data_IF_329014790167
#
_entry.id   IF_329014790167
#
_cell.length_a   1.000
_cell.length_b   1.000
_cell.length_c   1.000
_cell.angle_alpha   90.00
_cell.angle_beta   90.00
_cell.angle_gamma   90.00
#
_symmetry.space_group_name_H-M   'P 1'
#
loop_
_entity.id
_entity.type
_entity.pdbx_description
1 polymer ?
#
# COMPACT_ATOMS: atom_id res chain seq x y z
N UNK A 1 6.41 18.67 -16.46
CA UNK A 1 6.55 17.53 -17.49
C UNK A 1 5.77 17.88 -18.69
N UNK A 2 7.23 17.64 -19.60
CA UNK A 2 7.01 17.46 -21.23
C UNK A 2 5.81 16.42 -20.92
N UNK A 3 5.01 16.93 -22.12
CA UNK A 3 3.70 16.28 -22.57
C UNK A 3 4.02 14.65 -23.05
N UNK A 4 4.30 13.34 -22.26
CA UNK A 4 4.13 12.50 -22.96
C UNK A 4 3.42 11.94 -23.98
N UNK A 5 3.63 11.52 -25.45
CA UNK A 5 2.93 11.71 -26.45
C UNK A 5 2.06 9.65 -26.04
N UNK A 6 2.65 9.10 -25.21
CA UNK A 6 1.80 8.16 -25.15
C UNK A 6 2.22 8.28 -23.42
N UNK A 7 1.20 7.01 -22.73
CA UNK A 7 1.43 6.58 -21.69
C UNK A 7 2.03 4.97 -22.09
N UNK A 8 2.86 4.39 -20.66
CA UNK A 8 3.45 2.70 -21.09
C UNK A 8 2.30 2.40 -19.93
N UNK A 9 2.91 0.78 -19.60
CA UNK A 9 2.38 0.17 -18.37
C UNK A 9 3.66 0.28 -17.68
N UNK A 10 3.66 0.71 -16.38
CA UNK A 10 4.23 0.81 -15.51
C UNK A 10 3.94 0.07 -14.12
N UNK A 11 4.84 -0.72 -13.41
CA UNK A 11 4.95 -1.40 -12.37
C UNK A 11 5.06 -0.66 -10.87
N UNK A 12 4.22 -0.85 -9.81
CA UNK A 12 4.52 -0.16 -8.44
C UNK A 12 5.61 -0.90 -7.57
N UNK A 13 5.51 -2.10 -7.78
CA UNK A 13 6.09 -3.08 -7.61
C UNK A 13 7.07 -3.31 -8.68
N UNK A 14 8.64 -3.27 -8.27
CA UNK A 14 9.66 -3.59 -9.47
C UNK A 14 9.52 -4.73 -10.04
N UNK A 15 9.07 -4.76 -11.28
CA UNK A 15 9.00 -6.45 -12.33
C UNK A 15 9.70 -6.93 -11.82
N UNK A 16 11.21 -6.65 -11.65
CA UNK A 16 12.11 -8.02 -11.03
C UNK A 16 11.82 -8.70 -9.67
N UNK A 17 11.26 -7.55 -8.89
CA UNK A 17 10.94 -8.26 -7.64
C UNK A 17 10.00 -9.28 -7.73
N UNK A 18 8.60 -9.08 -8.32
CA UNK A 18 7.83 -9.83 -9.25
C UNK A 18 8.41 -11.41 -9.24
N UNK A 19 9.22 -11.61 -10.16
CA UNK A 19 10.04 -12.45 -10.46
C UNK A 19 10.49 -13.14 -9.52
N UNK A 20 10.94 -12.72 -8.46
CA UNK A 20 11.55 -13.20 -7.63
C UNK A 20 10.70 -14.33 -6.75
N UNK A 21 9.34 -14.14 -6.39
CA UNK A 21 8.11 -15.26 -6.11
C UNK A 21 7.26 -15.15 -7.38
N UNK A 22 6.96 -15.50 -8.19
CA UNK A 22 6.16 -15.92 -9.09
C UNK A 22 6.94 -17.18 -9.50
N UNK A 23 5.62 -18.38 -9.93
CA UNK A 23 5.81 -19.17 -10.54
C UNK A 23 5.42 -19.45 -11.59
N UNK A 24 5.98 -19.95 -13.09
CA UNK A 24 5.64 -19.65 -14.11
C UNK A 24 5.24 -18.49 -14.68
N UNK A 25 5.65 -17.61 -14.05
CA UNK A 25 5.12 -16.13 -14.82
C UNK A 25 3.77 -15.65 -13.82
N UNK A 26 3.39 -16.51 -13.05
CA UNK A 26 2.30 -16.26 -12.26
C UNK A 26 2.38 -16.39 -10.64
N UNK A 27 1.69 -15.01 -10.05
CA UNK A 27 1.13 -14.77 -9.25
C UNK A 27 -0.27 -14.85 -8.32
N UNK A 28 -0.55 -14.93 -6.92
CA UNK A 28 -1.50 -14.59 -6.43
C UNK A 28 -1.89 -13.29 -5.84
N UNK A 29 -3.59 -12.87 -6.05
CA UNK A 29 -3.46 -11.36 -5.56
C UNK A 29 -4.53 -11.00 -4.33
N UNK A 30 -4.79 -10.55 -3.65
CA UNK A 30 -6.27 -10.65 -3.02
C UNK A 30 -7.40 -10.09 -3.98
N UNK A 31 -8.53 -10.58 -3.97
CA UNK A 31 -9.57 -10.04 -4.69
C UNK A 31 -10.82 -9.77 -4.03
N UNK A 32 -11.37 -8.65 -3.41
CA UNK A 32 -12.59 -8.67 -2.58
C UNK A 32 -13.47 -8.81 -3.73
N UNK A 33 -13.77 -9.91 -3.88
CA UNK A 33 -14.95 -10.96 -4.64
C UNK A 33 -16.11 -11.42 -3.38
N UNK A 34 -17.22 -10.73 -3.46
CA UNK A 34 -18.19 -11.44 -2.53
C UNK A 34 -18.36 -12.65 -2.37
N UNK A 35 -18.28 -13.71 -1.80
CA UNK A 35 -18.75 -15.02 -1.62
C UNK A 35 -17.40 -16.06 -1.98
N UNK A 36 -15.86 -15.57 -2.45
CA UNK A 36 -15.19 -16.22 -3.31
C UNK A 36 -13.72 -16.03 -1.69
N UNK A 37 -12.95 -16.62 -2.03
CA UNK A 37 -11.91 -16.81 -1.54
C UNK A 37 -10.88 -15.83 -1.55
N UNK A 38 -10.37 -14.95 -0.80
CA UNK A 38 -9.96 -13.73 -0.54
C UNK A 38 -8.62 -13.61 -1.60
N UNK A 39 -8.19 -14.96 -1.69
CA UNK A 39 -6.82 -14.66 -1.79
C UNK A 39 -6.32 -16.13 -3.19
N UNK A 40 -7.15 -15.95 -4.20
CA UNK A 40 -6.83 -17.02 -4.88
C UNK A 40 -6.68 -16.83 -6.50
N UNK A 41 -6.65 -15.46 -6.75
CA UNK A 41 -6.96 -14.44 -8.19
C UNK A 41 -5.55 -14.50 -8.63
N UNK A 42 -5.12 -15.46 -9.87
CA UNK A 42 -4.26 -15.45 -10.15
C UNK A 42 -3.87 -14.21 -11.30
N UNK A 43 -2.81 -13.68 -11.04
CA UNK A 43 -2.25 -12.45 -12.23
C UNK A 43 -0.80 -12.41 -12.53
N UNK A 44 -0.60 -12.38 -14.07
CA UNK A 44 0.38 -12.54 -14.45
C UNK A 44 1.78 -11.24 -14.26
N UNK A 45 2.80 -11.91 -13.98
CA UNK A 45 3.68 -10.35 -13.83
C UNK A 45 3.48 -9.37 -14.49
N UNK A 46 3.37 -9.57 -15.87
CA UNK A 46 3.30 -8.52 -16.37
C UNK A 46 1.95 -7.36 -16.69
N UNK A 47 0.88 -7.79 -15.49
CA UNK A 47 0.03 -6.59 -15.70
C UNK A 47 -0.60 -7.13 -13.77
N UNK A 48 0.47 -7.66 -12.95
CA UNK A 48 0.48 -7.66 -11.20
C UNK A 48 0.97 -5.93 -11.27
N UNK A 49 -0.01 -5.29 -10.30
CA UNK A 49 0.54 -3.72 -9.75
C UNK A 49 0.85 -2.21 -10.55
N UNK A 50 0.01 -3.15 -11.85
CA UNK A 50 0.25 -1.93 -13.31
C UNK A 50 -0.62 -0.79 -13.01
N UNK A 51 0.08 0.38 -13.97
CA UNK A 51 -0.75 1.69 -14.15
C UNK A 51 -0.01 1.82 -15.22
N UNK A 52 -0.80 2.90 -16.06
CA UNK A 52 -0.54 4.02 -16.97
C UNK A 52 -0.88 5.05 -17.33
N UNK A 53 0.31 6.00 -16.29
CA UNK A 53 -0.06 7.59 -16.16
C UNK A 53 1.29 8.02 -16.70
N UNK A 54 2.29 7.21 -16.84
CA UNK A 54 3.79 7.87 -17.53
C UNK A 54 4.71 7.30 -18.64
N UNK A 55 4.92 8.24 -19.33
CA UNK A 55 5.63 7.40 -20.40
C UNK A 55 6.56 6.01 -20.39
N UNK A 56 7.51 5.76 -21.31
CA UNK A 56 8.44 4.63 -21.17
C UNK A 56 9.82 5.37 -20.71
N UNK A 57 9.88 6.44 -21.09
CA UNK A 57 11.11 7.15 -20.85
C UNK A 57 11.57 7.77 -19.24
N UNK A 58 10.19 8.82 -19.14
CA UNK A 58 9.96 9.18 -17.50
C UNK A 58 10.00 8.13 -16.62
N UNK A 59 9.39 7.00 -16.69
CA UNK A 59 9.55 5.39 -16.61
C UNK A 59 10.93 5.06 -15.89
N UNK A 60 11.44 4.77 -16.98
CA UNK A 60 12.66 4.36 -17.24
C UNK A 60 13.81 5.33 -16.30
N UNK A 61 13.71 6.47 -16.75
CA UNK A 61 15.40 7.66 -16.42
C UNK A 61 14.72 8.21 -14.95
N UNK A 62 13.72 8.29 -14.19
CA UNK A 62 12.78 8.79 -13.17
C UNK A 62 13.05 7.69 -11.87
N UNK A 63 12.89 6.79 -12.32
CA UNK A 63 12.79 5.93 -11.34
C UNK A 63 13.76 4.91 -11.09
N UNK A 64 14.87 5.25 -11.95
CA UNK A 64 16.38 4.09 -11.64
C UNK A 64 16.44 3.80 -10.65
N UNK A 65 16.89 4.70 -9.73
CA UNK A 65 17.34 4.25 -7.99
C UNK A 65 16.52 3.53 -7.07
N UNK A 66 15.51 3.16 -7.35
CA UNK A 66 14.72 2.61 -6.23
C UNK A 66 14.50 1.08 -7.10
N UNK A 67 14.63 1.23 -8.73
CA UNK A 67 14.59 0.22 -9.28
C UNK A 67 15.34 -0.82 -10.01
N UNK A 68 16.78 -0.16 -9.12
CA UNK A 68 18.02 -0.47 -8.87
C UNK A 68 18.51 -1.76 -8.27
N UNK A 69 18.19 -2.78 -8.30
CA UNK A 69 18.21 -3.74 -6.87
C UNK A 69 19.34 -3.94 -5.66
N UNK A 70 20.55 -3.31 -6.40
CA UNK A 70 21.64 -2.88 -5.19
C UNK A 70 21.34 -1.77 -4.30
N UNK A 71 20.48 -0.90 -5.27
CA UNK A 71 20.17 0.72 -3.97
C UNK A 71 19.16 0.46 -3.29
N UNK A 72 18.44 -0.60 -3.65
CA UNK A 72 16.78 -1.20 -2.66
C UNK A 72 17.95 -1.91 -1.00
N UNK A 73 18.82 -2.60 -1.09
CA UNK A 73 19.60 -3.12 -0.14
C UNK A 73 20.25 -2.45 0.51
N UNK A 74 20.46 -0.69 0.39
CA UNK A 74 20.97 0.20 1.11
C UNK A 74 19.78 0.67 1.69
N UNK A 75 20.38 1.18 2.58
CA UNK A 75 19.64 2.40 3.42
C UNK A 75 18.77 3.39 2.76
N UNK A 76 17.74 3.42 2.38
CA UNK A 76 16.64 4.35 1.58
C UNK A 76 17.46 6.20 1.94
N UNK A 77 17.66 6.57 0.81
CA UNK A 77 17.90 7.91 0.69
C UNK A 77 16.43 8.69 0.32
N UNK A 78 16.71 9.60 0.77
CA UNK A 78 15.49 10.39 0.60
C UNK A 78 14.29 10.63 -1.47
N UNK A 79 16.33 10.38 -1.90
CA UNK A 79 15.41 10.01 -2.89
C UNK A 79 14.97 8.85 -3.56
N UNK A 80 15.26 8.28 -2.98
CA UNK A 80 14.70 6.52 -3.19
C UNK A 80 13.15 6.69 -2.17
N UNK A 81 12.97 7.46 -1.15
CA UNK A 81 12.00 7.19 -0.84
C UNK A 81 10.63 8.23 -1.49
N UNK A 82 11.31 9.34 -2.26
CA UNK A 82 10.81 10.07 -3.18
C UNK A 82 10.36 9.59 -4.35
N UNK A 83 11.09 8.70 -5.13
CA UNK A 83 10.64 7.87 -6.65
C UNK A 83 9.38 6.85 -5.61
N UNK A 84 9.76 6.29 -5.10
CA UNK A 84 8.41 5.29 -4.45
C UNK A 84 7.46 5.82 -3.99
N UNK A 85 7.46 6.92 -3.60
CA UNK A 85 6.38 7.85 -3.26
C UNK A 85 5.56 8.40 -4.43
N UNK A 86 6.67 8.78 -5.31
CA UNK A 86 5.79 9.37 -6.53
C UNK A 86 5.35 7.85 -7.42
N UNK A 87 6.05 6.75 -6.97
CA UNK A 87 5.22 5.55 -7.84
C UNK A 87 3.11 5.40 -7.28
N UNK A 88 3.55 5.24 -5.84
CA UNK A 88 2.46 5.02 -4.84
C UNK A 88 1.05 5.99 -5.48
N UNK A 89 1.97 7.45 -5.16
CA UNK A 89 0.62 8.17 -5.94
C UNK A 89 0.05 8.30 -7.08
N UNK A 90 1.09 8.08 -8.40
CA UNK A 90 0.64 7.91 -9.67
C UNK A 90 -0.24 6.53 -9.76
N UNK A 91 0.09 5.30 -9.08
CA UNK A 91 -0.95 4.09 -8.76
C UNK A 91 -2.61 4.70 -7.97
N UNK A 92 -2.60 5.38 -7.06
CA UNK A 92 -3.93 6.15 -6.23
C UNK A 92 -4.33 6.76 -7.35
N UNK A 93 -3.98 7.68 -7.89
CA UNK A 93 -4.25 8.94 -8.97
C UNK A 93 -5.06 7.98 -9.61
N UNK A 94 -4.78 6.98 -10.49
CA UNK A 94 -5.18 6.33 -11.39
C UNK A 94 -6.34 5.45 -11.24
N UNK A 95 -6.01 4.98 -9.92
CA UNK A 95 -7.31 4.11 -9.00
C UNK A 95 -8.62 5.25 -8.72
N UNK A 96 -8.30 6.66 -9.03
CA UNK A 96 -9.29 7.38 -8.25
C UNK A 96 -10.27 7.98 -9.30
N UNK A 97 -9.16 8.18 -10.70
CA UNK A 97 -9.74 8.35 -11.87
C UNK A 97 -10.49 7.09 -12.46
N UNK A 98 -10.22 6.08 -12.36
CA UNK A 98 -10.85 4.94 -13.08
C UNK A 98 -12.54 4.86 -12.27
N UNK A 99 -12.00 4.94 -10.98
CA UNK A 99 -13.51 4.76 -9.92
C UNK A 99 -14.76 6.47 -10.77
N UNK A 100 -14.05 7.45 -11.00
CA UNK A 100 -14.35 8.60 -11.18
C UNK A 100 -15.03 8.73 -12.53
N UNK A 101 -14.90 7.95 -13.81
CA UNK A 101 -14.88 7.60 -14.90
C UNK A 101 -15.98 6.39 -14.96
N UNK A 102 -15.92 5.17 -14.28
CA UNK A 102 -16.87 4.44 -13.68
C UNK A 102 -18.21 4.88 -13.31
N UNK A 103 -17.99 5.99 -12.16
CA UNK A 103 -19.28 6.02 -11.75
C UNK A 103 -20.13 7.46 -12.30
N UNK A 104 -19.39 7.73 -13.73
CA UNK A 104 -19.57 8.70 -14.83
C UNK A 104 -20.72 7.90 -16.00
N UNK A 105 -20.22 6.65 -16.32
CA UNK A 105 -20.52 5.68 -17.02
C UNK A 105 -21.80 4.72 -16.23
N UNK A 106 -21.84 4.55 -15.38
CA UNK A 106 -23.39 3.96 -14.14
C UNK A 106 -24.38 4.93 -14.21
N UNK A 107 -24.09 6.21 -14.58
CA UNK A 107 -25.48 7.52 -14.64
C UNK A 107 -26.16 7.55 -13.76
N UNK A 108 -27.13 7.92 -14.03
CA UNK A 108 -28.54 8.83 -13.30
C UNK A 108 -28.86 7.12 -11.95
N UNK A 109 -28.34 6.55 -12.28
CA UNK A 109 -29.07 5.21 -11.11
C UNK A 109 -27.90 5.73 -9.80
N UNK A 110 -27.28 6.59 -9.89
CA UNK A 110 -26.50 6.96 -8.22
C UNK A 110 -27.29 7.87 -7.57
N UNK A 111 -27.50 7.57 -6.16
CA UNK A 111 -28.31 8.26 -5.01
C UNK A 111 -27.37 9.40 -5.17
N UNK A 112 -27.80 10.27 -4.20
CA UNK A 112 -26.62 11.86 -4.15
C UNK A 112 -25.47 11.57 -3.34
N UNK A 113 -25.81 10.86 -2.38
CA UNK A 113 -24.28 10.81 -1.05
C UNK A 113 -23.17 10.11 -2.70
N UNK A 114 -23.30 9.93 -3.67
CA UNK A 114 -22.32 9.75 -4.43
C UNK A 114 -21.73 11.09 -5.00
N UNK A 115 -22.43 11.84 -5.33
CA UNK A 115 -22.33 13.08 -5.32
C UNK A 115 -21.34 13.74 -3.97
N UNK A 116 -21.10 13.87 -2.98
CA UNK A 116 -20.97 14.13 -1.91
C UNK A 116 -19.17 13.63 -1.93
N UNK A 117 -19.78 12.32 -2.24
CA UNK A 117 -18.35 11.23 -2.02
C UNK A 117 -17.25 11.90 -3.42
N UNK A 118 -18.07 11.85 -4.62
CA UNK A 118 -17.13 12.27 -5.59
C UNK A 118 -16.56 13.39 -5.91
N UNK A 119 -17.40 14.41 -4.81
CA UNK A 119 -16.43 15.89 -4.41
C UNK A 119 -15.01 16.09 -3.74
N UNK A 120 -15.96 14.94 -2.38
CA UNK A 120 -14.62 14.69 -1.80
C UNK A 120 -13.08 13.90 -2.14
N UNK A 121 -13.66 12.89 -3.27
CA UNK A 121 -12.62 11.76 -4.43
C UNK A 121 -11.80 13.53 -5.06
N UNK A 122 -12.58 14.21 -5.64
CA UNK A 122 -12.15 15.51 -6.14
C UNK A 122 -10.49 15.83 -5.62
N UNK A 123 -11.12 16.00 -4.83
CA UNK A 123 -10.05 17.50 -3.69
C UNK A 123 -8.96 16.02 -3.03
N UNK A 124 -9.41 14.82 -2.30
CA UNK A 124 -8.03 14.10 -2.58
C UNK A 124 -7.21 13.55 -3.79
N UNK A 125 -7.81 13.57 -5.03
CA UNK A 125 -7.01 13.92 -6.08
C UNK A 125 -6.42 14.75 -6.15
N UNK A 126 -6.16 15.77 -5.91
CA UNK A 126 -6.07 16.96 -6.24
C UNK A 126 -5.25 17.39 -4.74
N UNK A 127 -5.05 17.16 -3.84
CA UNK A 127 -4.19 16.38 -2.72
C UNK A 127 -2.85 15.65 -3.32
N UNK A 128 -3.00 14.61 -3.82
CA UNK A 128 -2.35 13.28 -4.13
C UNK A 128 -1.20 13.83 -5.79
N UNK A 129 -1.88 14.51 -6.46
CA UNK A 129 -1.65 15.27 -7.54
C UNK A 129 -0.48 16.48 -6.98
N UNK A 130 -0.60 17.26 -5.57
CA UNK A 130 -0.08 18.64 -5.21
C UNK A 130 1.33 17.19 -3.99
N UNK A 131 1.30 16.45 -3.80
CA UNK A 131 1.96 15.30 -3.41
C UNK A 131 3.05 14.22 -4.09
N UNK A 132 2.58 14.33 -5.19
CA UNK A 132 3.07 13.71 -6.62
C UNK A 132 4.15 14.55 -7.07
N UNK A 133 3.76 16.19 -7.19
CA UNK A 133 4.83 17.24 -7.21
C UNK A 133 5.67 17.28 -6.62
N UNK A 134 5.74 16.87 -5.28
CA UNK A 134 6.70 17.41 -4.46
C UNK A 134 7.44 15.70 -4.20
N UNK A 135 6.86 15.02 -4.41
CA UNK A 135 7.87 13.59 -4.44
C UNK A 135 8.48 13.68 -5.69
N UNK A 136 8.09 13.98 -7.01
CA UNK A 136 8.79 13.87 -7.99
C UNK A 136 10.28 15.04 -7.64
N UNK A 137 9.80 16.14 -7.43
CA UNK A 137 10.52 17.47 -6.69
C UNK A 137 11.97 16.04 -6.15
N UNK A 138 11.42 16.16 -4.96
CA UNK A 138 12.38 14.98 -4.03
C UNK A 138 13.37 14.06 -4.92
N UNK A 139 12.47 13.05 -5.28
CA UNK A 139 13.28 11.94 -6.12
C UNK A 139 14.07 12.60 -7.02
N UNK A 140 14.38 13.35 -7.99
CA UNK A 140 15.11 14.52 -8.25
C UNK A 140 16.41 14.81 -7.49
N UNK A 141 16.15 15.35 -6.27
CA UNK A 141 17.16 16.07 -6.11
C UNK A 141 18.11 15.31 -4.75
N UNK A 142 19.09 14.73 -5.02
CA UNK A 142 20.48 14.62 -3.84
C UNK A 142 20.36 15.25 -2.62
N UNK A 143 20.23 16.18 -2.77
CA UNK A 143 19.55 17.53 -1.68
C UNK A 143 18.81 17.41 -1.13
N UNK A 144 17.75 17.21 -1.25
CA UNK A 144 16.20 17.19 -0.87
C UNK A 144 16.30 16.49 0.47
N UNK A 145 16.35 17.15 1.56
CA UNK A 145 16.69 16.02 2.81
C UNK A 145 15.08 16.72 3.64
N UNK A 146 15.02 16.22 4.68
CA UNK A 146 13.74 15.86 5.58
C UNK A 146 11.93 16.14 4.75
N UNK A 147 12.24 15.82 3.30
CA UNK A 147 10.60 15.73 3.06
C UNK A 147 10.02 14.13 3.24
N UNK A 148 10.66 13.00 3.55
CA UNK A 148 10.31 11.84 4.23
C UNK A 148 11.13 11.28 5.32
N UNK A 149 10.06 10.97 5.82
CA UNK A 149 10.82 10.19 7.81
C UNK A 149 10.58 8.86 7.50
N UNK A 150 11.54 8.29 7.30
CA UNK A 150 11.94 7.08 7.41
C UNK A 150 11.49 6.38 8.85
N UNK A 151 10.48 5.30 9.17
CA UNK A 151 9.85 4.93 10.09
C UNK A 151 10.65 3.53 10.36
N UNK A 152 10.85 2.78 9.47
CA UNK A 152 11.19 1.48 9.29
C UNK A 152 11.76 0.78 8.15
N UNK A 153 13.36 -0.15 8.05
CA UNK A 153 14.09 -0.64 7.37
C UNK A 153 14.72 -2.05 7.88
N UNK A 154 14.38 -2.59 7.06
CA UNK A 154 15.06 -4.56 7.26
C UNK A 154 15.50 -4.49 5.91
N UNK A 155 16.57 -5.49 5.90
CA UNK A 155 17.08 -6.14 4.51
C UNK A 155 17.03 -7.96 4.94
N UNK A 156 15.72 -8.71 4.84
CA UNK A 156 15.61 -9.70 5.27
C UNK A 156 16.65 -10.93 4.47
N UNK A 157 17.77 -11.83 4.86
CA UNK A 157 18.70 -12.36 4.03
C UNK A 157 17.86 -13.45 3.07
N UNK A 158 16.75 -13.54 3.33
CA UNK A 158 15.83 -14.62 2.62
C UNK A 158 15.00 -13.90 1.28
N UNK A 159 14.07 -14.82 0.89
CA UNK A 159 13.46 -14.12 -0.01
C UNK A 159 12.04 -14.63 0.75
N UNK A 160 11.10 -13.29 0.99
CA UNK A 160 9.70 -13.61 1.97
C UNK A 160 8.68 -13.75 0.37
N UNK A 161 7.76 -14.77 0.64
CA UNK A 161 6.57 -15.09 -0.17
C UNK A 161 5.64 -14.17 -0.81
N UNK A 162 5.68 -12.86 -0.69
CA UNK A 162 5.07 -11.85 -1.02
C UNK A 162 5.71 -10.60 -1.47
N UNK A 163 5.16 -9.90 -1.85
CA UNK A 163 5.24 -8.15 -2.41
C UNK A 163 4.49 -7.76 -2.19
N UNK A 164 4.83 -6.42 -1.77
CA UNK A 164 3.95 -5.20 -1.81
C UNK A 164 4.84 -4.07 -1.99
N UNK A 165 3.97 -2.78 -2.52
CA UNK A 165 4.21 -1.38 -2.84
C UNK A 165 3.40 -0.55 -2.83
N UNK A 166 3.05 -0.32 -1.76
CA UNK A 166 1.33 1.40 -1.70
C UNK A 166 1.86 2.03 -0.92
N UNK A 167 1.12 3.20 -0.76
CA UNK A 167 0.59 4.08 0.58
C UNK A 167 -0.68 3.20 0.99
N UNK A 168 -1.23 3.47 2.18
CA UNK A 168 -1.93 3.07 3.31
C UNK A 168 -1.81 3.92 4.15
N UNK A 169 -3.73 4.20 4.49
CA UNK A 169 -4.37 5.32 5.40
C UNK A 169 -4.39 4.77 6.61
N UNK A 170 -3.85 4.11 7.21
CA UNK A 170 -4.04 3.23 9.31
C UNK A 170 -4.99 4.20 9.83
N UNK A 171 -6.12 3.47 10.06
CA UNK A 171 -7.15 4.68 10.92
C UNK A 171 -6.35 4.47 12.19
N UNK A 172 -5.52 3.64 12.96
CA UNK A 172 -5.40 3.67 14.77
C UNK A 172 -3.85 3.37 14.66
N UNK A 173 -3.23 3.60 15.61
CA UNK A 173 -1.85 3.18 15.89
C UNK A 173 -2.37 1.85 16.62
N UNK A 174 -1.02 1.38 17.32
CA UNK A 174 -1.31 0.06 18.58
C UNK A 174 -1.88 -0.12 19.01
N UNK A 175 -2.65 1.18 20.19
CA UNK A 175 -3.25 0.92 21.34
C UNK A 175 -4.68 1.61 20.41
N UNK A 176 -5.08 2.15 19.69
CA UNK A 176 -6.47 2.38 19.71
C UNK A 176 -6.49 4.12 19.04
N UNK A 177 -5.40 4.95 19.53
CA UNK A 177 -5.06 6.56 18.73
C UNK A 177 -4.93 6.64 17.79
N UNK A 178 -6.13 7.81 17.65
CA UNK A 178 -6.37 8.23 15.83
C UNK A 178 -5.06 8.27 15.14
N UNK A 179 -4.99 7.59 13.90
CA UNK A 179 -4.51 8.48 13.00
C UNK A 179 -5.22 9.45 11.39
N UNK A 180 -5.78 8.06 11.23
CA UNK A 180 -6.82 8.94 10.39
C UNK A 180 -8.36 8.56 10.49
N UNK A 181 -8.76 9.37 10.05
CA UNK A 181 -10.34 9.28 10.58
C UNK A 181 -11.47 9.24 9.40
N UNK A 182 -11.23 8.24 8.29
CA UNK A 182 -11.67 7.90 7.19
C UNK A 182 -13.44 8.41 6.65
N UNK A 183 -13.88 8.68 7.65
CA UNK A 183 -15.15 9.05 7.81
C UNK A 183 -15.90 11.32 8.02
N UNK A 184 -14.05 11.13 8.36
CA UNK A 184 -14.43 12.88 7.92
C UNK A 184 -14.33 13.61 6.68
N UNK A 185 -15.33 13.52 5.94
CA UNK A 185 -15.92 14.29 4.52
C UNK A 185 -15.41 15.61 4.95
N UNK A 186 -15.09 16.30 5.77
CA UNK A 186 -14.46 17.94 5.75
C UNK A 186 -13.72 17.95 4.75
N UNK A 187 -14.01 19.34 3.64
CA UNK A 187 -12.98 19.56 3.06
C UNK A 187 -11.60 19.67 3.61
N UNK A 188 -11.39 20.07 4.29
CA UNK A 188 -10.57 20.20 5.60
C UNK A 188 -9.52 19.58 5.61
N UNK A 189 -10.04 18.29 5.86
CA UNK A 189 -9.54 17.58 6.64
C UNK A 189 -8.45 16.68 5.41
N UNK A 190 -7.76 15.81 5.40
CA UNK A 190 -6.62 14.90 4.65
C UNK A 190 -5.93 13.89 5.60
N UNK A 191 -6.14 12.39 4.68
CA UNK A 191 -5.19 11.42 5.06
C UNK A 191 -4.09 11.80 5.12
N UNK A 192 -2.93 11.47 5.90
CA UNK A 192 -1.85 11.52 6.01
C UNK A 192 -1.37 10.03 5.96
N UNK A 193 -0.84 9.89 4.86
CA UNK A 193 -0.52 8.10 4.20
C UNK A 193 0.83 7.51 4.77
N UNK A 194 0.86 6.53 4.94
CA UNK A 194 2.13 5.84 5.32
C UNK A 194 2.40 5.16 4.07
N UNK A 195 4.15 4.91 3.76
CA UNK A 195 4.33 4.65 2.49
C UNK A 195 5.09 2.68 2.77
N UNK A 196 4.44 2.08 2.59
CA UNK A 196 4.70 0.14 2.83
C UNK A 196 5.42 -0.42 1.59
N UNK A 197 6.85 -0.94 1.65
CA UNK A 197 7.32 -1.59 0.60
C UNK A 197 7.88 -3.01 1.46
N UNK A 198 7.29 -4.11 0.80
CA UNK A 198 7.88 -5.28 0.91
C UNK A 198 8.45 -5.84 -0.23
N UNK A 199 9.83 -6.03 -0.80
CA UNK A 199 10.58 -5.99 -2.22
C UNK A 199 11.80 -7.06 -1.83
N UNK A 200 11.35 -8.22 -2.20
CA UNK A 200 12.30 -9.10 -2.94
C UNK A 200 12.93 -8.90 -4.14
N UNK A 201 13.97 -9.46 -3.26
CA UNK A 201 15.16 -9.15 -4.66
C UNK A 201 16.74 -9.59 -4.10
N UNK A 202 16.97 -10.17 -4.92
CA UNK A 202 18.70 -11.07 -5.18
C UNK A 202 18.98 -11.96 -4.04
N UNK A 203 17.40 -12.80 -3.85
CA UNK A 203 17.64 -13.42 -2.63
C UNK A 203 17.55 -12.95 -1.46
N UNK A 204 16.89 -11.90 -0.96
CA UNK A 204 16.97 -10.90 0.36
C UNK A 204 15.10 -10.35 0.15
N UNK A 205 14.93 -10.10 0.98
CA UNK A 205 13.52 -9.10 1.05
C UNK A 205 13.58 -7.44 1.52
N UNK A 206 13.70 -6.81 0.63
CA UNK A 206 13.49 -5.15 1.57
C UNK A 206 12.23 -4.74 2.35
N UNK A 207 12.49 -4.73 3.48
CA UNK A 207 11.06 -3.95 4.41
C UNK A 207 11.28 -2.70 4.74
N UNK A 208 10.25 -1.61 4.23
CA UNK A 208 10.66 -0.41 4.41
C UNK A 208 9.13 0.44 4.97
N UNK A 209 9.34 1.05 5.47
CA UNK A 209 8.03 1.84 6.30
C UNK A 209 8.60 3.39 6.05
N UNK A 210 8.24 4.01 5.34
CA UNK A 210 8.40 5.52 5.43
C UNK A 210 7.24 6.55 5.29
N UNK A 211 7.09 7.79 5.84
CA UNK A 211 5.83 8.71 5.90
C UNK A 211 6.06 10.05 5.70
N UNK A 212 5.32 10.97 4.48
CA UNK A 212 5.77 12.65 4.75
C UNK A 212 6.29 13.57 6.19
N UNK A 213 7.52 14.11 5.96
CA UNK A 213 7.95 14.66 7.26
C UNK A 213 6.88 15.18 8.12
N UNK A 214 5.69 15.85 7.28
CA UNK A 214 4.58 17.00 7.74
C UNK A 214 3.87 15.95 8.52
N UNK A 215 3.65 14.47 8.13
CA UNK A 215 2.26 13.59 8.77
C UNK A 215 2.42 13.36 10.01
N UNK A 216 2.17 14.01 10.97
CA UNK A 216 2.58 14.24 12.53
C UNK A 216 1.62 13.24 13.34
N UNK A 217 0.27 12.56 13.16
CA UNK A 217 -0.61 12.22 13.31
C UNK A 217 0.15 10.68 13.96
N UNK A 218 1.47 10.35 13.32
CA UNK A 218 2.19 8.89 13.29
C UNK A 218 3.13 8.85 14.30
N UNK A 219 3.68 9.89 14.84
CA UNK A 219 4.13 10.34 16.30
C UNK A 219 4.03 9.21 17.52
N UNK A 220 3.07 8.87 18.10
CA UNK A 220 2.60 8.04 18.92
C UNK A 220 2.58 6.89 18.09
N UNK A 221 2.31 6.49 16.97
CA UNK A 221 2.82 5.06 15.99
C UNK A 221 4.52 4.92 16.46
N UNK A 222 4.70 5.56 15.62
CA UNK A 222 6.28 5.88 15.86
C UNK A 222 6.99 5.41 16.89
N UNK A 223 6.64 6.29 18.05
CA UNK A 223 7.21 5.56 19.32
C UNK A 223 6.83 4.22 19.73
N UNK A 224 5.70 3.59 19.48
CA UNK A 224 5.03 2.53 19.87
C UNK A 224 5.60 1.19 18.91
N UNK A 225 6.42 1.88 17.26
CA UNK A 225 6.69 1.08 16.99
C UNK A 225 8.06 0.66 16.84
N UNK A 226 8.32 2.06 17.55
CA UNK A 226 10.33 1.38 17.58
C UNK A 226 10.37 0.37 18.99
N UNK A 227 9.21 0.47 20.03
CA UNK A 227 9.45 0.02 20.87
C UNK A 227 9.43 -1.75 21.21
N UNK A 228 9.16 -2.22 19.61
CA UNK A 228 8.97 -3.53 19.30
C UNK A 228 9.94 -4.18 19.30
N UNK A 229 10.19 -5.84 19.61
CA UNK A 229 11.05 -6.56 18.93
C UNK A 229 11.30 -6.26 17.37
N UNK A 230 12.19 -7.57 16.50
CA UNK A 230 12.10 -7.41 15.18
C UNK A 230 11.20 -8.02 14.43
N UNK A 231 10.78 -9.05 14.93
CA UNK A 231 9.51 -9.73 14.71
C UNK A 231 8.40 -9.26 14.69
N UNK A 232 8.27 -8.59 16.01
CA UNK A 232 6.87 -8.02 16.09
C UNK A 232 6.47 -6.68 14.61
N UNK A 233 7.69 -6.31 14.47
CA UNK A 233 8.28 -4.95 13.59
C UNK A 233 7.49 -5.69 12.57
N UNK A 234 8.16 -6.85 11.92
CA UNK A 234 7.56 -7.45 10.85
C UNK A 234 6.34 -7.96 10.45
N UNK A 235 5.69 -8.66 11.72
CA UNK A 235 4.45 -9.37 11.95
C UNK A 235 3.52 -7.78 12.04
N UNK A 236 3.84 -6.62 12.25
CA UNK A 236 2.96 -5.16 12.19
C UNK A 236 3.02 -4.86 10.61
N UNK A 237 4.07 -5.30 10.24
CA UNK A 237 4.11 -4.62 8.70
C UNK A 237 2.87 -5.65 8.06
N UNK A 238 3.30 -6.86 7.85
CA UNK A 238 2.01 -8.16 7.57
C UNK A 238 0.85 -7.43 7.89
N UNK A 239 0.50 -7.01 9.07
CA UNK A 239 -0.73 -6.88 9.32
C UNK A 239 -1.58 -5.76 8.52
N UNK A 240 -0.41 -4.36 8.34
CA UNK A 240 -0.74 -3.54 8.27
C UNK A 240 -1.44 -3.12 6.44
N UNK A 241 -0.39 -4.07 5.82
CA UNK A 241 -0.27 -4.64 4.50
C UNK A 241 -1.57 -5.36 4.15
N UNK A 242 -2.21 -6.61 5.11
CA UNK A 242 -3.36 -7.21 4.39
C UNK A 242 -4.56 -6.19 5.16
N UNK A 243 -4.60 -5.81 6.39
CA UNK A 243 -5.54 -5.11 6.54
C UNK A 243 -6.20 -3.89 6.06
N UNK A 244 -5.38 -3.19 4.94
CA UNK A 244 -5.48 -1.62 4.29
C UNK A 244 -5.28 -1.68 3.02
N UNK A 245 -4.84 -2.89 2.41
CA UNK A 245 -4.61 -2.71 0.38
C UNK A 245 -4.73 -4.38 0.40
N UNK A 246 -5.51 -4.35 -0.93
CA UNK A 246 -5.56 -5.18 -1.85
C UNK A 246 -4.91 -5.54 -3.00
N UNK A 247 -3.90 -5.22 -2.81
CA UNK A 247 -2.62 -4.80 -3.52
C UNK A 247 -1.58 -5.74 -3.34
N UNK A 248 -1.43 -6.78 -2.85
CA UNK A 248 -0.82 -7.60 -2.14
C UNK A 248 -0.17 -8.66 -3.32
N UNK A 249 0.49 -9.26 -3.81
CA UNK A 249 1.00 -10.33 -4.39
C UNK A 249 1.97 -11.26 -4.07
N UNK A 250 1.11 -12.44 -3.84
CA UNK A 250 1.59 -13.73 -3.30
C UNK A 250 2.10 -14.63 -4.20
N UNK A 251 3.24 -15.11 -3.55
CA UNK A 251 3.82 -16.57 -4.58
C UNK A 251 2.70 -17.61 -4.46
N UNK A 252 2.73 -18.24 -5.49
CA UNK A 252 1.72 -19.36 -5.78
C UNK A 252 2.30 -20.54 -4.83
N UNK A 253 3.68 -20.44 -4.15
CA UNK A 253 4.35 -21.35 -3.20
C UNK A 253 3.98 -21.40 -2.41
N UNK A 254 3.27 -20.63 -1.94
CA UNK A 254 2.58 -20.41 -0.36
C UNK A 254 1.22 -21.28 -0.63
N UNK A 255 1.34 -22.22 0.75
CA UNK A 255 0.29 -23.26 0.76
C UNK A 255 -1.05 -23.02 0.71
N UNK A 256 -1.96 -23.73 0.62
CA UNK A 256 -3.47 -23.46 0.31
C UNK A 256 -3.33 -23.36 2.15
N UNK A 257 -2.78 -24.17 3.38
CA UNK A 257 -3.28 -23.87 4.85
C UNK A 257 -2.73 -22.27 5.45
N UNK A 258 -1.85 -21.60 4.63
CA UNK A 258 -1.15 -20.41 4.57
C UNK A 258 -2.84 -18.90 4.48
N UNK A 259 -2.98 -19.66 2.90
CA UNK A 259 -3.96 -19.16 2.24
C UNK A 259 -4.99 -19.08 2.88
N UNK A 260 -5.67 -19.59 3.38
CA UNK A 260 -6.97 -20.26 3.88
C UNK A 260 -6.89 -19.68 5.36
N UNK A 261 -5.91 -19.52 6.34
CA UNK A 261 -5.77 -19.13 7.57
C UNK A 261 -6.59 -17.73 7.72
N UNK A 262 -7.49 -18.49 9.03
CA UNK A 262 -8.69 -17.60 9.16
C UNK A 262 -8.59 -16.11 9.56
N UNK A 263 -7.32 -15.38 10.33
CA UNK A 263 -6.76 -14.77 10.43
C UNK A 263 -6.52 -13.97 8.86
N UNK A 264 -5.26 -14.10 8.41
CA UNK A 264 -5.12 -13.89 7.66
C UNK A 264 -6.21 -13.35 6.68
N UNK A 265 -7.24 -14.26 6.45
CA UNK A 265 -8.63 -13.72 5.36
C UNK A 265 -9.15 -12.95 6.04
N UNK A 266 -9.63 -12.82 7.52
CA UNK A 266 -10.43 -11.24 8.03
C UNK A 266 -9.60 -10.73 7.66
N UNK A 267 -8.47 -10.03 8.09
CA UNK A 267 -7.45 -9.36 8.11
C UNK A 267 -7.93 -8.79 6.31
N UNK A 268 -7.51 -9.45 6.00
CA UNK A 268 -7.61 -8.92 3.80
C UNK A 268 -8.81 -8.90 3.75
N UNK A 269 -10.40 -9.07 4.43
CA UNK A 269 -11.61 -8.37 4.43
C UNK A 269 -11.46 -7.36 4.78
N UNK A 270 -10.61 -6.75 6.06
CA UNK A 270 -11.21 -5.26 6.61
C UNK A 270 -10.88 -4.64 5.75
N UNK A 271 -10.05 -4.54 4.54
CA UNK A 271 -10.20 -3.81 3.35
C UNK A 271 -11.57 -3.68 2.55
N UNK A 272 -12.02 -4.26 2.62
CA UNK A 272 -13.05 -4.39 1.81
C UNK A 272 -14.45 -3.96 2.62
N UNK A 273 -14.13 -4.18 3.57
CA UNK A 273 -15.43 -3.38 4.92
C UNK A 273 -15.41 -2.11 4.64
N UNK A 274 -13.74 -1.83 5.29
CA UNK A 274 -13.87 -0.33 5.18
C UNK A 274 -14.08 0.37 3.89
N UNK A 275 -14.41 -0.50 3.13
CA UNK A 275 -15.01 0.04 1.74
C UNK A 275 -15.94 0.11 1.31
N UNK A 276 -17.11 -0.93 2.20
CA UNK A 276 -18.08 -1.21 2.09
C UNK A 276 -19.16 -0.28 3.05
N UNK A 277 -18.68 0.36 4.31
CA UNK A 277 -18.92 1.56 5.10
C UNK A 277 -19.64 2.94 4.60
N UNK A 278 -19.93 3.18 3.11
CA UNK A 278 -20.16 3.86 2.43
C UNK A 278 -21.55 4.17 2.55
N UNK A 279 -22.81 3.49 3.02
CA UNK A 279 -23.93 3.32 2.93
C UNK A 279 -24.25 4.50 4.45
N UNK A 280 -23.42 3.99 5.45
CA UNK A 280 -23.75 4.76 6.79
C UNK A 280 -23.41 6.50 6.77
N UNK A 281 -23.13 6.95 5.57
CA UNK A 281 -22.36 8.81 5.94
C UNK A 281 -23.03 9.84 6.06
N UNK A 282 -24.40 9.33 6.84
CA UNK A 282 -25.03 11.20 6.57
C UNK A 282 -25.00 11.83 8.05
N UNK A 283 -24.07 11.29 8.79
CA UNK A 283 -23.63 11.76 10.32
C UNK A 283 -22.71 11.01 11.13
N UNK A 284 -21.60 12.31 11.40
CA UNK A 284 -20.62 11.71 12.03
C UNK A 284 -21.35 11.17 13.39
N UNK A 285 -21.12 10.01 13.76
CA UNK A 285 -21.47 8.96 14.15
C UNK A 285 -20.16 8.95 15.51
N UNK A 286 -19.93 9.67 16.44
CA UNK A 286 -18.86 9.37 17.19
C UNK A 286 -18.37 8.22 18.22
N UNK A 287 -19.62 7.21 18.81
CA UNK A 287 -19.48 6.06 18.77
C UNK A 287 -18.96 4.67 17.96
N UNK A 288 -19.50 5.31 16.49
CA UNK A 288 -18.95 4.02 15.30
C UNK A 288 -17.46 4.65 15.17
N UNK A 289 -17.00 5.70 15.23
CA UNK A 289 -15.59 6.38 15.04
C UNK A 289 -14.57 5.76 16.20
N UNK A 290 -15.20 6.08 17.35
CA UNK A 290 -14.47 5.10 18.65
C UNK A 290 -14.46 3.66 18.42
N UNK A 291 -15.26 2.91 18.12
CA UNK A 291 -15.65 1.32 17.76
C UNK A 291 -14.50 1.40 16.74
N UNK A 292 -14.42 1.67 15.36
CA UNK A 292 -13.65 1.61 14.42
C UNK A 292 -11.67 1.93 15.14
N UNK A 293 -11.86 2.93 15.89
CA UNK A 293 -10.23 2.94 16.58
C UNK A 293 -9.83 1.97 16.92
N UNK A 294 -10.91 1.19 17.79
CA UNK A 294 -10.56 -0.16 19.19
C UNK A 294 -10.53 -1.22 17.82
N UNK A 295 -11.50 -1.54 16.96
CA UNK A 295 -11.11 -2.55 15.76
C UNK A 295 -10.30 -2.43 15.13
N UNK A 296 -9.79 -1.15 14.85
CA UNK A 296 -8.14 -1.10 13.49
C UNK A 296 -7.03 -0.88 14.41
N UNK A 297 -6.93 -0.67 15.83
CA UNK A 297 -5.85 -0.78 16.50
C UNK A 297 -5.08 -1.80 16.14
N UNK A 298 -3.49 -1.52 15.89
CA UNK A 298 -2.65 -2.60 15.60
C UNK A 298 -2.66 -3.88 16.33
N UNK A 299 -2.89 -3.67 17.81
CA UNK A 299 -2.47 -4.80 18.62
C UNK A 299 -4.08 -5.80 18.44
N UNK A 300 -5.07 -5.29 18.32
CA UNK A 300 -6.28 -6.00 17.92
C UNK A 300 -6.85 -6.53 16.41
N UNK A 301 -5.44 -6.15 15.92
CA UNK A 301 -5.99 -6.87 14.62
C UNK A 301 -5.39 -8.04 14.34
N UNK A 302 -6.39 -9.20 13.95
CA UNK A 302 -5.77 -10.41 13.55
C UNK A 302 -4.56 -10.78 13.54
N UNK A 303 -4.09 -11.97 14.19
CA UNK A 303 -2.77 -12.68 14.24
C UNK A 303 -2.15 -13.48 13.06
N UNK A 304 -2.44 -12.78 11.20
CA UNK A 304 -2.30 -13.43 10.62
C UNK A 304 -0.78 -14.35 10.68
N UNK A 305 -0.51 -15.33 9.93
CA UNK A 305 1.21 -16.24 9.42
C UNK A 305 2.12 -15.40 9.39
N UNK A 306 3.31 -15.51 10.48
CA UNK A 306 4.52 -14.46 9.62
C UNK A 306 5.09 -14.64 8.77
N UNK A 307 4.24 -14.36 7.98
CA UNK A 307 4.81 -14.33 6.39
C UNK A 307 6.50 -13.28 6.16
N UNK A 308 6.94 -12.86 6.65
CA UNK A 308 8.09 -12.47 6.94
C UNK A 308 9.12 -12.71 7.65
N UNK A 309 8.74 -14.29 8.40
CA UNK A 309 9.60 -14.75 8.76
C UNK A 309 10.42 -15.84 8.05
N UNK A 310 11.64 -16.45 8.47
CA UNK A 310 12.55 -16.90 7.95
C UNK A 310 11.54 -18.39 7.45
N UNK A 311 11.02 -18.47 8.67
CA UNK A 311 9.77 -20.39 8.45
C UNK A 311 8.79 -19.85 6.98
N UNK A 312 8.89 -18.56 6.62
CA UNK A 312 8.03 -18.67 4.94
C UNK A 312 8.92 -17.92 3.93
N UNK A 313 10.60 -18.32 4.17
CA UNK A 313 11.13 -18.00 3.08
C UNK A 313 10.67 -19.15 1.56
N UNK A 314 10.77 -18.50 0.25
CA UNK A 314 10.79 -19.50 -0.54
C UNK A 314 11.58 -20.55 -0.68
N UNK A 315 13.08 -20.33 -0.14
CA UNK A 315 13.82 -21.63 -0.01
C UNK A 315 12.93 -22.78 1.37
N UNK A 316 12.63 -22.34 1.83
CA UNK A 316 12.12 -23.23 2.60
C UNK A 316 10.42 -23.45 2.21
N UNK A 317 9.94 -23.12 1.67
CA UNK A 317 8.65 -23.35 0.82
C UNK A 317 8.76 -24.01 -0.25
N UNK A 318 8.53 -25.60 -0.24
CA UNK A 318 8.74 -26.51 -1.06
C UNK A 318 7.69 -26.14 -2.50
N UNK A 319 8.74 -26.55 -3.67
CA UNK A 319 8.07 -26.21 -5.01
C UNK A 319 6.70 -26.98 -5.11
#
# INVERSE_FOLDING_TARGET
MQRCPKYCVSHTVPRYCLKEIAVEGKLLTCAAVMGGNVIDREVGVGKAATFKQVCRKCDTEYFKLYETPETLLLRPSSQVMGQIAAKNLLREISKARYSVEINAVLGDATPPILDATAAVRAIDVAEDERALKNALRVGRNPRALNAFKLVYHAVLPYTAPFAFQQMINPTADFEGGAINYFFNLSPSYRMEPLHICVLPTKGHTVVMLFRGESAKRYREFERQFRALDEASKLQSAVKLVFAYSEDVLISPRVGDAVLKDESLVRLARMNSTYQGYGDSFSSYNRAAAETALREYAINALPNPPELLSKEYALSVLHP
#
